data_IF_790611619657
#
_entry.id   IF_790611619657
#
_cell.length_a   1.000
_cell.length_b   1.000
_cell.length_c   1.000
_cell.angle_alpha   90.00
_cell.angle_beta   90.00
_cell.angle_gamma   90.00
#
_symmetry.space_group_name_H-M   'P 1'
#
loop_
_entity.id
_entity.type
_entity.pdbx_description
1 polymer ?
#
# COMPACT_ATOMS: atom_id res chain seq x y z
N UNK A 1 -14.12 5.96 -10.84
CA UNK A 1 -12.38 5.71 -11.97
C UNK A 1 -12.12 4.43 -11.66
N UNK A 2 -12.19 3.48 -12.21
CA UNK A 2 -11.26 2.27 -12.19
C UNK A 2 -9.95 1.94 -11.15
N UNK A 3 -9.67 2.54 -9.95
CA UNK A 3 -8.10 1.91 -9.61
C UNK A 3 -7.96 0.91 -9.33
N UNK A 4 -8.24 -0.43 -10.02
CA UNK A 4 -7.45 -1.66 -10.21
C UNK A 4 -6.58 -2.02 -11.49
N UNK A 5 -5.69 -2.44 -11.37
CA UNK A 5 -4.51 -2.68 -12.14
C UNK A 5 -5.23 -2.70 -13.63
N UNK A 6 -6.50 -3.42 -13.92
CA UNK A 6 -6.97 -3.35 -15.14
C UNK A 6 -7.69 -2.02 -15.51
N UNK A 7 -8.30 -1.11 -14.27
CA UNK A 7 -8.15 0.27 -14.89
C UNK A 7 -7.13 1.21 -15.24
N UNK A 8 -6.53 1.23 -14.44
CA UNK A 8 -5.37 1.62 -14.58
C UNK A 8 -4.26 1.16 -15.64
N UNK A 9 -3.94 0.11 -16.37
CA UNK A 9 -3.99 -0.59 -17.66
C UNK A 9 -4.39 -0.13 -18.43
N UNK A 10 -5.93 0.62 -18.35
CA UNK A 10 -6.80 0.65 -19.44
C UNK A 10 -6.73 2.42 -19.46
N UNK A 11 -6.20 3.38 -18.20
CA UNK A 11 -5.67 4.42 -18.52
C UNK A 11 -4.59 4.71 -19.24
N UNK A 12 -3.41 3.98 -18.92
CA UNK A 12 -2.45 4.13 -19.60
C UNK A 12 -2.11 3.96 -21.10
N UNK A 13 -3.07 2.80 -21.73
CA UNK A 13 -3.17 2.50 -22.92
C UNK A 13 -4.37 3.72 -23.89
N UNK A 14 -5.29 4.11 -23.19
CA UNK A 14 -6.26 5.22 -23.64
C UNK A 14 -5.15 6.78 -23.93
N UNK A 15 -4.43 6.82 -23.11
CA UNK A 15 -3.51 8.07 -22.35
C UNK A 15 -1.86 7.88 -23.69
N UNK A 16 -1.72 6.81 -23.97
CA UNK A 16 -0.28 6.40 -25.36
C UNK A 16 -0.88 6.10 -26.24
N UNK A 17 -2.55 5.96 -26.83
CA UNK A 17 -3.18 5.72 -27.48
C UNK A 17 -2.88 4.16 -28.34
N UNK A 18 -2.04 3.35 -27.08
CA UNK A 18 -2.26 1.94 -27.75
C UNK A 18 -3.36 1.33 -27.44
N UNK A 19 -3.80 0.62 -29.10
CA UNK A 19 -4.56 -0.13 -29.35
C UNK A 19 -4.99 -1.71 -28.19
N UNK A 20 -5.87 -1.79 -27.78
CA UNK A 20 -6.39 -2.74 -27.13
C UNK A 20 -5.85 -4.02 -27.20
N UNK A 21 -5.60 -4.80 -28.27
CA UNK A 21 -5.10 -5.98 -29.06
C UNK A 21 -4.20 -5.78 -29.79
N UNK A 22 -3.13 -5.70 -28.89
CA UNK A 22 -1.37 -5.88 -29.68
C UNK A 22 -0.45 -6.48 -28.74
N UNK A 23 0.42 -6.84 -29.21
CA UNK A 23 1.52 -7.75 -28.59
C UNK A 23 2.76 -7.34 -27.86
N UNK A 24 3.37 -6.04 -28.04
CA UNK A 24 4.20 -5.41 -28.23
C UNK A 24 4.46 -4.88 -26.64
N UNK A 25 3.40 -4.28 -26.52
CA UNK A 25 2.96 -3.87 -24.88
C UNK A 25 1.83 -4.90 -24.06
N UNK A 26 2.70 -6.09 -23.37
CA UNK A 26 1.58 -6.86 -22.86
C UNK A 26 0.90 -6.26 -21.71
N UNK A 27 -0.05 -6.82 -21.37
CA UNK A 27 -0.58 -6.09 -19.79
C UNK A 27 0.38 -6.36 -18.82
N UNK A 28 0.97 -7.73 -18.70
CA UNK A 28 2.19 -8.08 -17.42
C UNK A 28 3.43 -6.44 -17.65
N UNK A 29 3.81 -6.44 -18.76
CA UNK A 29 4.81 -5.17 -19.18
C UNK A 29 3.93 -3.79 -18.78
N UNK A 30 3.26 -3.79 -19.10
CA UNK A 30 2.40 -2.49 -18.04
C UNK A 30 2.20 -2.18 -16.97
N UNK A 31 2.33 -3.87 -16.19
CA UNK A 31 2.38 -3.84 -14.49
C UNK A 31 3.66 -3.57 -14.37
N UNK A 32 4.52 -4.19 -14.84
CA UNK A 32 5.81 -4.13 -14.66
C UNK A 32 6.38 -2.93 -14.69
N UNK A 33 6.31 -2.18 -15.44
CA UNK A 33 6.25 -0.11 -15.42
C UNK A 33 6.06 0.45 -14.33
N UNK A 34 4.62 -0.04 -14.26
CA UNK A 34 3.80 0.51 -13.11
C UNK A 34 4.28 0.70 -11.94
N UNK A 35 5.12 -0.84 -11.54
CA UNK A 35 5.78 -1.17 -10.42
C UNK A 35 7.12 -0.40 -10.13
N UNK A 36 7.43 -0.37 -11.54
CA UNK A 36 9.37 0.81 -11.70
C UNK A 36 8.88 2.14 -11.26
N UNK A 37 7.68 2.76 -11.91
CA UNK A 37 7.75 4.12 -11.91
C UNK A 37 6.70 4.45 -10.15
N UNK A 38 6.21 4.06 -9.79
CA UNK A 38 5.56 3.68 -8.13
C UNK A 38 6.96 3.42 -7.26
N UNK A 39 8.14 2.74 -7.49
CA UNK A 39 9.16 2.58 -6.43
C UNK A 39 10.43 3.71 -7.08
N UNK A 40 10.75 3.87 -7.86
CA UNK A 40 11.75 4.92 -8.22
C UNK A 40 11.23 6.57 -8.43
N UNK A 41 10.24 6.91 -8.64
CA UNK A 41 9.54 8.16 -8.92
C UNK A 41 8.66 8.54 -7.68
N UNK A 42 6.89 7.66 -7.92
CA UNK A 42 6.03 8.37 -7.24
C UNK A 42 6.60 8.43 -5.72
N UNK A 43 6.56 7.11 -4.25
CA UNK A 43 7.08 7.02 -3.42
C UNK A 43 8.14 7.87 -3.07
N UNK A 44 9.49 7.89 -3.48
CA UNK A 44 10.13 9.17 -3.16
C UNK A 44 9.81 10.53 -3.30
N UNK A 45 9.12 10.84 -3.82
CA UNK A 45 8.30 12.05 -3.98
C UNK A 45 7.02 12.68 -2.98
N UNK A 46 6.53 11.21 -2.80
CA UNK A 46 5.21 11.33 -1.90
C UNK A 46 6.01 11.18 -0.70
N UNK A 47 7.18 10.97 -0.11
CA UNK A 47 7.61 11.05 1.05
C UNK A 47 8.15 11.84 1.29
N UNK A 48 8.58 12.64 0.12
CA UNK A 48 9.50 14.33 0.18
C UNK A 48 8.35 15.33 0.86
N UNK A 49 7.01 14.80 0.23
CA UNK A 49 6.18 15.82 0.56
C UNK A 49 5.68 15.44 1.79
N UNK A 50 4.87 14.21 1.92
CA UNK A 50 4.68 14.38 3.62
C UNK A 50 4.95 12.96 3.94
N UNK A 51 6.10 13.19 4.58
CA UNK A 51 7.08 11.94 5.32
C UNK A 51 5.91 11.12 5.74
N UNK A 52 4.95 11.18 6.54
CA UNK A 52 4.32 10.74 7.57
C UNK A 52 3.83 9.74 6.32
N UNK A 53 2.95 9.77 5.15
CA UNK A 53 2.26 8.92 4.62
C UNK A 53 2.07 7.51 4.70
N UNK A 54 3.58 6.97 4.34
CA UNK A 54 3.58 5.49 4.67
C UNK A 54 3.90 4.94 6.38
N UNK A 55 4.11 6.08 7.20
CA UNK A 55 4.18 5.47 8.75
C UNK A 55 3.13 4.67 9.21
N UNK A 56 3.15 3.20 9.31
CA UNK A 56 2.48 2.42 10.12
C UNK A 56 3.10 1.62 11.00
N UNK A 57 2.27 0.85 12.19
CA UNK A 57 2.73 0.11 13.19
C UNK A 57 2.38 -1.37 13.01
N UNK A 58 3.45 -2.07 13.83
CA UNK A 58 3.17 -3.28 14.34
C UNK A 58 3.08 -3.77 15.89
N UNK A 59 2.37 -4.38 16.01
CA UNK A 59 2.26 -4.61 18.00
C UNK A 59 2.79 -6.12 18.04
N UNK A 60 4.01 -5.86 19.43
CA UNK A 60 3.82 -7.12 19.72
C UNK A 60 3.74 -7.26 21.05
N UNK A 61 3.11 -8.30 21.37
CA UNK A 61 2.79 -8.44 23.25
C UNK A 61 4.00 -9.30 23.98
N UNK A 62 4.31 -8.51 24.80
CA UNK A 62 5.67 -8.99 25.60
C UNK A 62 5.34 -10.07 26.59
N UNK A 63 5.37 -11.44 26.45
CA UNK A 63 5.60 -12.65 27.17
C UNK A 63 6.82 -12.92 27.85
N UNK A 64 7.37 -11.89 28.11
CA UNK A 64 8.64 -11.96 29.12
C UNK A 64 9.74 -12.88 28.66
N UNK A 65 9.38 -13.39 27.78
CA UNK A 65 10.53 -14.45 26.91
C UNK A 65 11.11 -14.08 25.49
N UNK A 66 10.52 -12.88 25.12
CA UNK A 66 11.08 -12.15 23.69
C UNK A 66 11.71 -11.18 24.39
N UNK A 67 13.24 -11.64 24.04
CA UNK A 67 14.37 -10.59 23.88
C UNK A 67 14.60 -9.57 22.72
N UNK A 68 14.11 -10.29 21.60
CA UNK A 68 15.18 -9.51 20.37
C UNK A 68 13.50 -9.57 19.49
N UNK A 69 13.62 -9.26 18.46
CA UNK A 69 12.35 -7.94 17.45
C UNK A 69 13.29 -8.12 16.41
N UNK A 70 12.42 -8.58 15.00
CA UNK A 70 12.89 -8.09 13.81
C UNK A 70 12.70 -7.42 13.29
N UNK A 71 13.34 -6.64 12.64
CA UNK A 71 12.49 -5.17 11.73
C UNK A 71 11.93 -5.81 10.46
N UNK A 72 10.35 -5.43 10.48
CA UNK A 72 9.67 -5.74 9.48
C UNK A 72 10.52 -5.68 8.23
N UNK A 73 9.96 -6.82 7.53
CA UNK A 73 10.73 -7.44 6.18
C UNK A 73 10.60 -6.08 5.30
N UNK A 74 9.15 -5.72 4.95
CA UNK A 74 8.15 -4.55 4.28
C UNK A 74 8.82 -3.12 4.78
N UNK A 75 9.98 -2.63 5.67
CA UNK A 75 10.15 -1.65 6.52
C UNK A 75 11.51 -1.31 5.26
N UNK A 76 10.85 -0.24 4.69
CA UNK A 76 11.93 0.74 3.90
C UNK A 76 13.03 1.37 4.66
N UNK A 77 14.05 0.74 3.64
CA UNK A 77 15.60 0.55 3.91
C UNK A 77 15.96 0.23 5.40
N UNK A 78 14.91 -0.87 5.69
CA UNK A 78 14.90 -1.52 6.86
C UNK A 78 15.52 -0.79 8.26
N UNK A 79 14.62 0.52 8.47
CA UNK A 79 14.68 1.38 9.10
C UNK A 79 13.25 1.42 10.22
N UNK A 80 13.74 1.28 11.69
CA UNK A 80 12.45 1.64 12.23
C UNK A 80 12.23 3.20 12.66
N UNK A 81 11.27 4.19 12.51
CA UNK A 81 10.84 5.36 12.56
C UNK A 81 10.67 5.58 14.55
N UNK A 82 9.88 4.60 14.87
CA UNK A 82 9.66 4.99 16.31
C UNK A 82 9.41 4.25 17.42
N UNK A 83 9.94 3.73 18.43
CA UNK A 83 9.58 2.43 19.77
C UNK A 83 8.42 3.21 20.24
N UNK A 84 7.50 2.60 20.25
CA UNK A 84 6.57 2.70 21.64
C UNK A 84 6.42 1.74 22.77
N UNK A 85 6.59 1.86 23.82
CA UNK A 85 6.06 0.63 24.86
C UNK A 85 4.37 1.38 25.57
N UNK A 86 3.35 0.76 25.68
CA UNK A 86 2.57 1.14 26.22
C UNK A 86 1.97 0.17 27.26
N UNK A 87 2.21 0.92 28.59
CA UNK A 87 1.90 0.05 29.75
C UNK A 87 1.13 0.42 30.59
N UNK A 88 -0.17 -0.18 31.37
CA UNK A 88 -0.85 0.88 31.61
C UNK A 88 -0.60 0.65 33.44
N UNK A 89 0.42 0.35 33.73
CA UNK A 89 1.18 0.20 35.42
C UNK A 89 3.09 -0.02 34.94
N UNK A 90 3.52 0.24 35.78
CA UNK A 90 5.10 -0.36 36.32
C UNK A 90 5.22 -2.06 35.75
N UNK A 91 6.13 -2.02 34.81
CA UNK A 91 6.16 -3.06 33.98
C UNK A 91 6.63 -4.91 34.75
N UNK A 92 5.33 -5.81 34.37
CA UNK A 92 5.68 -6.79 34.18
C UNK A 92 4.74 -7.76 33.03
N UNK A 93 4.13 -7.25 32.16
CA UNK A 93 3.30 -7.17 30.32
C UNK A 93 3.00 -5.86 30.12
N UNK A 94 3.10 -5.62 28.85
CA UNK A 94 2.70 -4.67 27.83
C UNK A 94 3.02 -5.05 26.55
N UNK A 95 2.24 -3.64 25.90
CA UNK A 95 2.42 -4.24 23.86
C UNK A 95 3.47 -3.08 23.73
N UNK A 96 4.34 -3.95 22.94
CA UNK A 96 5.30 -2.92 22.40
C UNK A 96 4.72 -2.81 20.72
N UNK A 97 4.80 -1.36 20.81
CA UNK A 97 4.63 -0.84 18.98
C UNK A 97 5.32 -0.18 18.22
N UNK A 98 6.13 -0.52 17.26
CA UNK A 98 6.85 0.21 16.37
C UNK A 98 6.46 0.09 15.33
N UNK A 99 6.84 1.68 14.94
CA UNK A 99 6.16 2.62 13.85
C UNK A 99 7.46 2.39 13.02
N UNK A 100 6.93 1.92 11.68
CA UNK A 100 8.06 2.14 10.35
C UNK A 100 7.09 2.61 9.10
N UNK A 101 8.36 2.86 8.10
CA UNK A 101 7.69 3.30 7.21
C UNK A 101 7.57 1.92 6.14
N UNK A 102 6.14 1.47 5.86
CA UNK A 102 6.17 0.69 4.93
C UNK A 102 6.28 0.54 3.85
N UNK A 103 6.82 -0.19 2.65
CA UNK A 103 6.96 0.18 1.44
C UNK A 103 5.57 -0.31 0.83
N UNK A 104 4.88 -0.67 -0.13
CA UNK A 104 3.11 0.07 -0.66
C UNK A 104 3.60 -1.88 -1.17
N UNK A 105 2.51 -2.27 -1.24
CA UNK A 105 2.78 -3.85 -2.04
C UNK A 105 2.86 -3.43 -3.89
N UNK A 106 3.62 -4.50 -4.25
CA UNK A 106 3.73 -4.62 -5.80
C UNK A 106 2.15 -5.10 -6.44
N UNK A 107 1.83 -3.65 -7.10
CA UNK A 107 0.66 -3.61 -8.35
C UNK A 107 0.61 -5.14 -8.67
N UNK A 108 -0.30 -5.91 -8.73
CA UNK A 108 -0.48 -7.19 -9.88
C UNK A 108 -2.02 -7.53 -10.71
N UNK A 109 -1.86 -8.13 -11.29
CA UNK A 109 -2.96 -8.20 -12.02
C UNK A 109 -4.44 -8.61 -11.29
N UNK A 110 -5.37 -8.23 -11.74
CA UNK A 110 -6.67 -8.36 -11.22
C UNK A 110 -7.39 -10.27 -10.69
N UNK A 111 -6.43 -10.86 -11.84
CA UNK A 111 -6.85 -12.15 -12.13
C UNK A 111 -6.04 -13.65 -11.32
N UNK A 112 -4.66 -12.36 -10.53
CA UNK A 112 -4.05 -12.96 -9.34
C UNK A 112 -4.64 -12.65 -7.89
N UNK A 113 -5.74 -12.13 -7.79
CA UNK A 113 -6.33 -11.43 -6.91
C UNK A 113 -8.03 -11.79 -6.79
N UNK A 114 -8.66 -12.35 -5.39
CA UNK A 114 -10.28 -12.47 -5.51
C UNK A 114 -11.11 -11.99 -4.91
N UNK A 115 -12.22 -11.39 -5.14
CA UNK A 115 -12.92 -10.56 -4.00
C UNK A 115 -13.97 -11.10 -3.17
N UNK A 116 -13.69 -10.57 -1.77
CA UNK A 116 -14.33 -10.87 -0.73
C UNK A 116 -15.87 -11.28 -1.02
N UNK A 117 -16.91 -12.22 -0.90
CA UNK A 117 -18.32 -11.60 -1.30
C UNK A 117 -19.24 -12.40 -0.20
N UNK A 118 -18.61 -13.76 0.81
CA UNK A 118 -18.94 -13.99 2.22
C UNK A 118 -17.82 -13.73 3.53
N UNK A 119 -18.43 -13.38 4.30
CA UNK A 119 -17.50 -13.37 5.17
C UNK A 119 -18.18 -14.35 6.61
N UNK A 120 -17.77 -15.67 6.65
CA UNK A 120 -18.37 -16.38 7.61
C UNK A 120 -17.64 -16.38 9.13
N UNK A 121 -18.13 -16.10 10.12
CA UNK A 121 -17.25 -15.69 11.39
C UNK A 121 -16.68 -16.46 11.83
N UNK A 122 -15.24 -16.08 12.11
CA UNK A 122 -14.12 -16.90 13.13
C UNK A 122 -13.55 -18.01 12.19
N UNK A 123 -14.39 -18.52 10.95
CA UNK A 123 -13.93 -20.12 10.18
C UNK A 123 -13.57 -20.20 8.85
N UNK A 124 -14.24 -19.24 7.81
CA UNK A 124 -13.76 -18.81 6.52
C UNK A 124 -14.19 -17.64 5.89
N UNK A 125 -13.89 -17.20 4.46
CA UNK A 125 -14.34 -16.61 3.43
C UNK A 125 -14.39 -17.14 2.56
N UNK A 126 -15.75 -16.79 1.74
CA UNK A 126 -15.52 -16.78 0.29
C UNK A 126 -15.78 -15.89 -0.73
N UNK A 127 -14.93 -16.23 -1.69
CA UNK A 127 -14.50 -15.49 -2.86
C UNK A 127 -15.90 -15.29 -3.99
N UNK A 128 -16.04 -14.35 -4.44
CA UNK A 128 -16.49 -14.30 -5.61
C UNK A 128 -15.96 -15.06 -7.10
N UNK A 129 -14.90 -15.20 -7.04
CA UNK A 129 -14.50 -16.30 -8.39
C UNK A 129 -13.80 -17.44 -7.13
N UNK A 130 -12.88 -18.28 -8.16
CA UNK A 130 -12.23 -19.15 -7.65
C UNK A 130 -11.12 -18.06 -6.63
N UNK A 131 -10.42 -19.04 -5.69
CA UNK A 131 -9.16 -17.87 -5.80
C UNK A 131 -7.75 -18.38 -6.68
N UNK A 132 -6.74 -17.83 -6.88
CA UNK A 132 -5.89 -17.74 -7.81
C UNK A 132 -5.02 -18.91 -7.35
N UNK A 133 -4.29 -19.23 -8.47
CA UNK A 133 -3.81 -20.27 -8.19
C UNK A 133 -2.24 -20.05 -7.38
N UNK A 134 -1.98 -18.77 -7.25
CA UNK A 134 -0.74 -18.35 -6.27
C UNK A 134 -1.09 -18.64 -4.72
N UNK A 135 -2.37 -18.66 -4.53
CA UNK A 135 -2.98 -18.59 -3.26
C UNK A 135 -3.48 -20.02 -2.81
N UNK A 136 -2.44 -21.01 -1.96
CA UNK A 136 -2.34 -22.54 -1.83
C UNK A 136 -2.83 -22.69 -0.01
N UNK A 137 -2.84 -23.57 0.32
CA UNK A 137 -3.14 -23.69 1.75
C UNK A 137 -1.53 -23.33 2.67
N UNK A 138 -2.09 -22.84 3.48
CA UNK A 138 -0.09 -22.35 3.88
C UNK A 138 0.39 -21.14 3.36
N UNK A 139 0.04 -20.68 2.34
CA UNK A 139 0.07 -19.22 1.95
C UNK A 139 0.16 -18.15 3.08
N UNK A 140 0.96 -17.31 2.62
CA UNK A 140 0.89 -15.81 3.59
C UNK A 140 -0.19 -14.67 2.43
N UNK A 141 -0.81 -14.50 3.50
CA UNK A 141 -2.00 -13.49 2.33
C UNK A 141 -2.32 -12.37 2.92
N UNK A 142 -2.62 -10.95 2.52
CA UNK A 142 -2.73 -10.17 3.11
C UNK A 142 -4.31 -9.73 2.31
N UNK A 143 -5.65 -9.04 3.18
CA UNK A 143 -6.23 -8.33 2.96
C UNK A 143 -6.48 -6.94 3.09
N UNK A 144 -6.75 -6.70 1.84
CA UNK A 144 -6.94 -5.53 1.28
C UNK A 144 -8.22 -5.11 0.84
N UNK A 145 -8.02 -4.00 1.79
CA UNK A 145 -9.32 -2.84 1.81
C UNK A 145 -10.23 -2.57 -0.12
N UNK A 146 -11.18 -2.41 -0.23
CA UNK A 146 -11.98 -1.59 -1.73
C UNK A 146 -12.01 -0.12 -1.71
N UNK A 147 -11.87 0.25 -0.46
CA UNK A 147 -12.10 1.74 0.03
C UNK A 147 -10.53 2.18 0.42
N UNK A 148 -10.41 3.75 -0.53
CA UNK A 148 -9.23 4.40 -0.34
C UNK A 148 -8.69 4.78 1.09
N UNK A 149 -7.58 4.81 1.58
CA UNK A 149 -6.23 4.32 0.66
C UNK A 149 -5.97 3.15 0.61
N UNK A 150 -6.45 1.78 0.12
CA UNK A 150 -6.58 0.34 -0.06
C UNK A 150 -5.37 -0.37 0.86
N UNK A 151 -5.75 0.17 2.22
CA UNK A 151 -4.75 -0.02 3.04
C UNK A 151 -4.86 -1.51 3.18
N UNK A 152 -3.76 -2.62 3.98
CA UNK A 152 -3.68 -3.89 3.99
C UNK A 152 -4.69 -4.32 5.41
N UNK A 153 -5.80 -4.44 5.35
CA UNK A 153 -6.63 -4.69 6.71
C UNK A 153 -6.25 -5.91 7.84
N UNK A 154 -5.48 -6.34 7.28
CA UNK A 154 -5.02 -7.83 8.05
C UNK A 154 -4.08 -8.77 6.91
N UNK A 155 -3.04 -9.53 7.72
CA UNK A 155 -1.75 -10.09 6.89
C UNK A 155 -2.39 -11.54 8.03
N UNK A 156 -2.34 -12.52 7.57
CA UNK A 156 -2.72 -14.12 7.61
C UNK A 156 -1.86 -15.14 6.70
N UNK A 157 -2.13 -16.00 7.28
CA UNK A 157 -1.72 -16.85 6.98
C UNK A 157 -2.77 -18.41 6.20
N UNK A 158 -3.28 -18.10 4.79
CA UNK A 158 -4.10 -18.97 4.31
C UNK A 158 -3.99 -20.88 4.69
N UNK A 159 -5.33 -20.48 5.82
CA UNK A 159 -5.90 -22.29 5.61
C UNK A 159 -5.97 -23.39 4.83
N UNK A 160 -7.24 -23.98 4.83
CA UNK A 160 -7.76 -25.00 3.93
C UNK A 160 -7.78 -23.86 2.60
N UNK A 161 -7.63 -24.35 1.24
CA UNK A 161 -8.05 -23.53 0.45
C UNK A 161 -8.83 -24.53 -0.67
N UNK A 162 -10.23 -24.50 -0.98
CA UNK A 162 -11.47 -24.86 -1.28
C UNK A 162 -11.91 -24.06 -2.56
N UNK A 163 -11.58 -24.03 -4.00
CA UNK A 163 -11.94 -23.26 -5.16
C UNK A 163 -11.82 -21.87 -4.57
N UNK A 164 -12.97 -21.02 -3.84
CA UNK A 164 -13.58 -19.95 -3.76
C UNK A 164 -13.47 -19.87 -2.03
N UNK A 165 -13.41 -20.96 -1.70
CA UNK A 165 -13.63 -20.70 0.13
C UNK A 165 -11.86 -21.06 0.60
N UNK A 166 -11.53 -19.81 1.55
CA UNK A 166 -10.65 -20.05 2.10
C UNK A 166 -11.03 -19.92 4.13
N UNK A 167 -10.44 -21.34 4.58
CA UNK A 167 -10.61 -21.01 6.05
C UNK A 167 -9.43 -20.43 6.65
N UNK A 168 -9.63 -19.72 7.32
CA UNK A 168 -8.66 -18.31 8.23
C UNK A 168 -9.26 -18.44 10.19
N UNK A 169 -8.50 -18.62 11.01
CA UNK A 169 -8.24 -18.81 12.29
C UNK A 169 -9.04 -17.40 12.94
N UNK A 170 -9.47 -16.34 12.36
CA UNK A 170 -10.00 -14.76 12.72
C UNK A 170 -10.21 -14.27 11.37
N UNK A 171 -11.32 -13.82 11.61
CA UNK A 171 -12.02 -13.11 10.59
C UNK A 171 -12.83 -11.89 10.45
N UNK A 172 -12.38 -11.35 12.04
CA UNK A 172 -13.19 -10.16 12.94
C UNK A 172 -13.19 -8.68 12.03
N UNK A 173 -11.48 -8.33 11.59
CA UNK A 173 -11.36 -7.16 10.91
C UNK A 173 -11.43 -7.55 8.86
N UNK A 174 -12.05 -8.23 9.05
CA UNK A 174 -12.55 -8.64 7.38
C UNK A 174 -14.16 -8.00 7.38
N UNK A 175 -14.11 -7.45 5.96
CA UNK A 175 -15.17 -7.39 5.69
C UNK A 175 -15.69 -7.79 3.91
N UNK A 176 -17.12 -7.83 3.67
CA UNK A 176 -17.22 -8.20 2.39
C UNK A 176 -16.69 -6.79 1.21
N UNK A 177 -16.23 -7.33 -0.02
CA UNK A 177 -16.13 -6.75 -0.88
C UNK A 177 -14.89 -6.28 -0.25
N UNK A 178 -14.04 -6.53 0.36
CA UNK A 178 -12.17 -6.43 0.15
C UNK A 178 -11.56 -7.54 -0.56
N UNK A 179 -10.33 -7.89 -0.72
CA UNK A 179 -9.54 -8.39 -1.65
C UNK A 179 -8.96 -9.26 -1.00
N UNK A 180 -8.52 -10.69 -1.58
CA UNK A 180 -7.42 -11.59 -1.09
C UNK A 180 -6.39 -11.53 -2.21
N UNK A 181 -5.00 -11.38 -1.64
CA UNK A 181 -3.75 -11.48 -2.40
C UNK A 181 -2.74 -12.09 -1.36
N UNK A 182 -1.74 -12.70 -2.28
CA UNK A 182 -0.35 -13.01 -2.08
C UNK A 182 0.10 -11.85 -0.99
N UNK A 183 0.76 -11.89 0.23
CA UNK A 183 1.33 -11.37 0.93
C UNK A 183 2.46 -10.46 0.06
N UNK A 184 2.44 -8.86 0.12
CA UNK A 184 3.04 -8.00 -0.47
C UNK A 184 2.82 -7.53 -2.22
N UNK A 185 1.37 -8.29 -2.47
CA UNK A 185 0.86 -7.71 -3.53
C UNK A 185 -0.22 -7.26 -3.43
N UNK A 186 -1.07 -6.31 -4.31
CA UNK A 186 -2.14 -5.28 -4.22
C UNK A 186 -2.73 -5.28 -5.65
N UNK A 187 -3.86 -5.16 -5.90
CA UNK A 187 -4.36 -5.22 -7.38
C UNK A 187 -4.49 -3.76 -7.37
N UNK A 188 -4.20 -2.67 -6.43
CA UNK A 188 -4.18 -1.39 -6.21
C UNK A 188 -2.59 -0.60 -6.17
N UNK A 189 -2.95 0.41 -6.17
CA UNK A 189 -1.69 1.18 -6.18
C UNK A 189 -1.27 2.05 -4.54
N UNK A 190 -1.39 1.62 -3.81
CA UNK A 190 -1.60 2.07 -2.55
C UNK A 190 -0.81 3.16 -1.95
N UNK A 191 -1.27 4.33 -2.76
CA UNK A 191 -0.72 5.97 -3.18
C UNK A 191 -2.16 6.68 -3.08
N UNK A 192 -2.14 7.74 -2.11
CA UNK A 192 -3.27 8.81 -2.66
C UNK A 192 -3.84 8.44 -3.94
N UNK A 193 -5.36 8.18 -3.69
CA UNK A 193 -5.67 8.42 -4.61
C UNK A 193 -5.35 9.71 -6.24
N UNK A 194 -5.34 11.10 -5.44
CA UNK A 194 -4.67 12.21 -6.68
C UNK A 194 -3.58 12.03 -7.08
N UNK A 195 -3.08 11.35 -6.40
CA UNK A 195 -1.32 10.82 -7.30
C UNK A 195 -1.70 10.44 -8.00
N UNK A 196 -2.79 8.84 -8.07
CA UNK A 196 -2.31 7.78 -9.35
C UNK A 196 -2.21 8.59 -10.68
N UNK A 197 -2.88 9.76 -11.35
CA UNK A 197 -3.02 10.29 -12.38
C UNK A 197 -1.30 10.51 -13.11
N UNK A 198 -0.65 11.11 -11.99
CA UNK A 198 0.89 11.12 -12.00
C UNK A 198 1.25 10.10 -11.93
N UNK A 199 1.01 8.94 -11.24
CA UNK A 199 1.88 7.40 -11.84
C UNK A 199 1.84 7.16 -13.44
N UNK A 200 0.21 7.05 -13.23
CA UNK A 200 -0.06 6.60 -15.06
C UNK A 200 0.79 7.72 -16.04
N UNK A 201 0.82 8.99 -15.80
CA UNK A 201 1.20 9.65 -16.49
C UNK A 201 2.81 9.45 -16.63
N UNK A 202 3.81 8.93 -15.50
CA UNK A 202 5.04 8.68 -15.43
C UNK A 202 5.26 7.12 -16.34
N UNK A 203 4.51 6.59 -16.38
CA UNK A 203 4.45 5.47 -17.31
C UNK A 203 4.08 5.58 -18.77
N UNK A 204 3.32 6.30 -19.29
CA UNK A 204 3.25 7.04 -20.58
C UNK A 204 4.25 7.98 -21.06
N UNK A 205 5.08 8.65 -20.26
CA UNK A 205 6.59 9.00 -20.61
C UNK A 205 7.23 7.93 -20.93
N UNK A 206 7.60 7.35 -19.93
CA UNK A 206 8.52 5.60 -20.47
C UNK A 206 7.93 5.23 -20.92
N UNK A 207 6.90 4.97 -21.87
CA UNK A 207 6.33 4.56 -23.12
C UNK A 207 6.39 4.63 -24.30
N UNK A 208 6.74 6.19 -24.32
CA UNK A 208 6.94 7.84 -25.44
C UNK A 208 8.77 7.48 -25.34
N UNK A 209 9.63 7.10 -24.30
CA UNK A 209 10.75 7.13 -24.77
C UNK A 209 11.14 5.55 -25.31
N UNK A 210 10.13 4.48 -24.94
CA UNK A 210 10.54 2.94 -25.45
C UNK A 210 10.26 3.33 -27.30
N UNK A 211 8.51 4.34 -27.26
CA UNK A 211 8.57 4.17 -28.60
C UNK A 211 9.18 4.82 -29.82
N UNK A 212 10.40 5.72 -28.73
CA UNK A 212 11.42 6.20 -29.55
C UNK A 212 10.53 7.99 -30.87
N UNK A 213 9.21 8.59 -30.12
CA UNK A 213 8.67 9.47 -30.04
C UNK A 213 8.73 10.74 -29.58
N UNK A 214 10.43 11.26 -29.87
CA UNK A 214 10.80 12.59 -29.40
C UNK A 214 9.54 13.59 -29.39
N UNK A 215 8.42 13.87 -30.23
CA UNK A 215 7.31 14.91 -30.02
C UNK A 215 6.68 14.43 -29.00
N UNK A 216 5.88 13.52 -28.97
CA UNK A 216 4.63 13.22 -28.02
C UNK A 216 5.65 12.42 -26.63
N UNK A 217 6.91 12.55 -26.89
CA UNK A 217 7.79 11.86 -25.42
C UNK A 217 7.84 13.91 -24.92
N UNK A 218 8.16 15.02 -25.30
CA UNK A 218 8.27 16.15 -25.32
C UNK A 218 6.69 17.14 -24.72
N UNK A 219 5.83 16.22 -25.33
CA UNK A 219 4.52 16.94 -24.78
C UNK A 219 4.10 16.04 -23.39
N UNK A 220 3.83 15.25 -23.11
CA UNK A 220 4.03 13.76 -22.17
C UNK A 220 4.94 14.77 -21.00
N UNK A 221 5.84 15.04 -21.24
CA UNK A 221 7.20 15.62 -20.20
C UNK A 221 6.28 17.03 -19.85
N UNK A 222 6.12 17.74 -20.36
CA UNK A 222 5.41 19.04 -20.18
C UNK A 222 4.10 19.09 -19.13
N UNK A 223 3.01 18.09 -19.74
CA UNK A 223 2.12 17.03 -18.90
C UNK A 223 2.25 17.16 -17.30
N UNK A 224 3.30 16.00 -17.26
CA UNK A 224 3.86 15.49 -16.12
C UNK A 224 4.08 16.35 -15.49
N UNK A 225 4.94 17.35 -15.81
CA UNK A 225 5.78 18.34 -14.85
C UNK A 225 4.34 19.64 -14.76
N UNK A 226 3.33 19.89 -15.37
CA UNK A 226 2.48 20.38 -14.82
C UNK A 226 1.39 19.42 -13.59
N UNK A 227 1.54 18.42 -13.94
CA UNK A 227 0.45 17.77 -12.98
C UNK A 227 1.02 17.39 -11.62
N UNK A 228 2.49 17.35 -11.43
CA UNK A 228 3.26 17.43 -10.14
C UNK A 228 3.10 18.51 -9.63
N UNK A 229 3.08 19.38 -10.06
CA UNK A 229 3.26 20.75 -9.21
C UNK A 229 1.23 21.17 -8.87
N UNK A 230 0.94 20.60 -9.43
CA UNK A 230 -0.43 20.73 -8.94
C UNK A 230 -1.30 19.85 -8.11
N UNK A 231 -0.42 18.07 -8.09
CA UNK A 231 -0.28 16.89 -6.95
C UNK A 231 0.36 17.62 -5.49
N UNK A 232 1.27 18.19 -6.03
CA UNK A 232 2.72 19.07 -4.61
C UNK A 232 1.70 20.32 -4.16
N UNK A 233 0.75 20.54 -4.67
CA UNK A 233 0.26 21.43 -3.76
C UNK A 233 -1.24 20.55 -2.96
N UNK A 234 -1.84 19.62 -3.92
CA UNK A 234 -3.07 18.85 -3.19
C UNK A 234 -1.96 18.14 -1.88
N UNK A 235 -0.86 17.59 -2.14
CA UNK A 235 -0.71 16.48 -1.03
C UNK A 235 0.13 16.86 0.20
N UNK A 236 0.64 18.38 -0.02
CA UNK A 236 1.08 19.44 1.03
C UNK A 236 0.31 19.44 2.00
N UNK A 237 0.97 19.21 3.04
CA UNK A 237 0.53 19.50 4.76
C UNK A 237 -0.11 20.79 5.06
N UNK A 238 -1.21 21.06 4.93
CA UNK A 238 -1.63 23.06 4.87
C UNK A 238 -0.52 24.02 5.62
N UNK A 239 0.07 23.18 6.82
CA UNK A 239 0.57 23.80 7.92
C UNK A 239 1.88 23.37 7.79
N UNK A 240 3.07 23.54 7.09
CA UNK A 240 4.23 23.63 6.75
C UNK A 240 5.26 24.14 7.93
N UNK A 241 4.87 25.33 8.65
CA UNK A 241 5.72 26.28 9.41
C UNK A 241 5.56 26.01 11.37
N UNK A 242 4.86 25.45 11.51
CA UNK A 242 4.60 24.80 13.08
C UNK A 242 5.45 23.25 13.30
N UNK A 243 6.56 23.80 14.46
CA UNK A 243 7.51 22.74 14.38
C UNK A 243 6.48 21.76 15.35
N UNK A 244 6.78 20.98 15.13
CA UNK A 244 5.99 19.60 15.90
C UNK A 244 5.90 20.02 17.53
N UNK A 245 4.81 20.41 17.88
CA UNK A 245 5.36 21.03 19.60
C UNK A 245 5.44 19.36 20.36
N UNK A 246 6.37 19.10 20.25
CA UNK A 246 6.43 17.76 21.32
C UNK A 246 6.69 18.49 22.81
N UNK A 247 5.03 18.16 23.34
CA UNK A 247 4.84 18.53 24.52
C UNK A 247 5.15 17.35 25.53
N UNK A 248 6.03 17.52 26.59
CA UNK A 248 6.38 16.34 27.67
C UNK A 248 5.37 15.86 28.11
N UNK A 249 4.94 15.03 28.81
CA UNK A 249 3.72 15.47 29.50
C UNK A 249 4.02 15.75 30.84
N UNK A 250 5.38 15.73 31.79
CA UNK A 250 6.09 15.53 32.98
C UNK A 250 6.91 16.84 32.86
N UNK A 251 6.12 17.98 32.41
CA UNK A 251 6.84 19.32 32.68
C UNK A 251 6.82 19.84 34.17
N UNK A 252 7.92 20.36 34.79
CA UNK A 252 7.95 20.56 36.05
C UNK A 252 7.39 21.50 36.65
N UNK A 253 6.80 22.67 35.67
CA UNK A 253 6.30 23.54 36.04
C UNK A 253 4.50 23.22 36.03
N UNK A 254 3.90 22.00 35.62
CA UNK A 254 2.82 21.41 36.73
C UNK A 254 2.51 21.07 38.10
N UNK A 255 3.58 20.83 38.38
CA UNK A 255 3.97 20.63 39.86
C UNK A 255 4.41 22.43 40.71
N UNK A 256 4.70 23.26 40.10
CA UNK A 256 5.32 24.45 41.43
C UNK A 256 4.07 25.75 41.19
N UNK A 257 2.91 24.90 41.07
CA UNK A 257 1.88 25.76 41.76
C UNK A 257 0.22 24.76 42.49
N UNK A 258 0.93 24.54 43.88
CA UNK A 258 0.00 24.06 44.37
C UNK A 258 0.46 24.95 45.78
#
# INVERSE_FOLDING_TARGET
>A
MDFTSTGLIAQIKRRALIPTSQNLFTDSDLIAMLNEELQNRIIPYILAVREDYFLTYDEYTQNGSTTEINIPTNAIGNKINQINLYTPQPISSGILRIYYYRRPSEIVSTSRTAIISTVNTNTSIVCSTNLPANITTGSLIDIVSNDQPWEIMAERTAGTVSSATLNLTDTSDIETNYYVTTRGESPFAQIPQDTIPLLIQAVVVRIMEYMGDTNGLQASLLTYAQMENDNRNLISPRVDAQPKKISSKNRIARYLWK
#
